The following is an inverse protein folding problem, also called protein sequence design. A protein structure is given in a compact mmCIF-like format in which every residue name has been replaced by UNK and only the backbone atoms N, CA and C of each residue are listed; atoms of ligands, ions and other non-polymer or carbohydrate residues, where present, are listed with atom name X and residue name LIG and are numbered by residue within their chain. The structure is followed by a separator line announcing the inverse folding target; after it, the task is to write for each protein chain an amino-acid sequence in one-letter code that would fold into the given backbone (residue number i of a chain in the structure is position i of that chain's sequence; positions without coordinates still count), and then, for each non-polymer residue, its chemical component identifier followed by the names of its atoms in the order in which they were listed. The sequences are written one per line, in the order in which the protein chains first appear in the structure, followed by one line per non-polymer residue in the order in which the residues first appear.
data_IF_334060987982
#
_entry.id   IF_334060987982
#
_cell.length_a   1.000
_cell.length_b   1.000
_cell.length_c   1.000
_cell.angle_alpha   90.00
_cell.angle_beta   90.00
_cell.angle_gamma   90.00
#
_symmetry.space_group_name_H-M   'P 1'
#
loop_
_entity.id
_entity.type
_entity.pdbx_description
1 polymer ?
#
# COMPACT_ATOMS: atom_id res chain seq x y z
N UNK A 1 -15.82 -9.37 -50.79
CA UNK A 1 -15.80 -10.32 -49.84
C UNK A 1 -14.44 -10.84 -48.45
N UNK A 2 -14.17 -9.84 -47.67
CA UNK A 2 -14.36 -9.97 -46.59
C UNK A 2 -12.87 -10.67 -45.53
N UNK A 3 -12.47 -9.35 -45.15
CA UNK A 3 -11.30 -10.16 -44.32
C UNK A 3 -11.69 -10.81 -43.50
N UNK A 4 -11.28 -12.01 -43.24
CA UNK A 4 -10.55 -12.84 -41.63
C UNK A 4 -9.39 -12.00 -41.45
N UNK A 5 -9.28 -11.21 -39.77
CA UNK A 5 -8.58 -11.44 -39.03
C UNK A 5 -9.30 -10.73 -37.64
N UNK A 6 -8.88 -12.50 -37.15
CA UNK A 6 -9.69 -12.00 -35.80
C UNK A 6 -9.07 -11.13 -35.41
N UNK A 7 -9.51 -10.29 -33.71
CA UNK A 7 -9.65 -9.18 -33.09
C UNK A 7 -8.52 -9.61 -31.97
N UNK A 8 -7.33 -8.80 -31.78
CA UNK A 8 -6.79 -9.60 -30.73
C UNK A 8 -7.60 -8.77 -29.15
N UNK A 9 -8.06 -9.87 -28.09
CA UNK A 9 -9.15 -9.35 -27.46
C UNK A 9 -7.72 -8.84 -26.45
N UNK A 10 -7.63 -7.93 -26.37
CA UNK A 10 -6.65 -7.16 -24.80
C UNK A 10 -7.93 -7.17 -23.79
N UNK A 11 -7.40 -8.58 -23.26
CA UNK A 11 -8.36 -8.52 -21.53
C UNK A 11 -7.62 -7.97 -20.82
N UNK A 12 -8.26 -6.23 -20.73
CA UNK A 12 -8.03 -5.75 -19.71
C UNK A 12 -8.14 -6.62 -18.40
N UNK A 13 -7.94 -7.39 -18.09
CA UNK A 13 -7.70 -7.96 -16.70
C UNK A 13 -7.17 -6.94 -15.74
N UNK A 14 -8.11 -6.35 -14.53
CA UNK A 14 -7.57 -5.25 -13.91
C UNK A 14 -6.40 -6.73 -12.69
N UNK A 15 -5.09 -6.18 -13.04
CA UNK A 15 -3.82 -7.05 -12.45
C UNK A 15 -4.05 -6.58 -10.64
N UNK A 16 -4.99 -7.77 -10.09
CA UNK A 16 -5.24 -7.86 -8.74
C UNK A 16 -4.11 -8.01 -7.78
N UNK A 17 -3.07 -6.59 -7.79
CA UNK A 17 -2.16 -6.78 -6.93
C UNK A 17 -2.29 -7.37 -5.76
N UNK A 18 -2.15 -8.33 -5.39
CA UNK A 18 -2.68 -9.42 -4.34
C UNK A 18 -1.49 -8.18 -2.93
N UNK A 19 -2.21 -8.00 -2.13
CA UNK A 19 -1.22 -7.00 -0.84
C UNK A 19 -0.50 -8.01 -0.53
N UNK A 20 1.17 -7.70 -1.20
CA UNK A 20 2.34 -8.44 -0.81
C UNK A 20 2.68 -8.22 0.74
N UNK A 21 2.65 -8.88 1.07
CA UNK A 21 2.74 -9.31 2.83
C UNK A 21 4.53 -9.09 3.11
N UNK A 22 4.52 -8.01 3.49
CA UNK A 22 6.32 -7.71 4.02
C UNK A 22 6.38 -8.37 5.62
N UNK A 23 7.26 -9.05 5.80
CA UNK A 23 7.95 -9.28 7.11
C UNK A 23 8.76 -7.81 7.37
N UNK A 24 8.39 -7.88 8.95
CA UNK A 24 9.07 -6.89 9.57
C UNK A 24 10.35 -6.68 9.64
N UNK A 25 11.12 -5.99 9.13
CA UNK A 25 12.94 -6.10 9.09
C UNK A 25 13.51 -5.15 10.34
N UNK A 26 12.37 -4.26 10.74
CA UNK A 26 13.22 -3.26 11.13
C UNK A 26 12.24 -2.99 12.65
N UNK A 27 13.13 -2.35 14.10
CA UNK A 27 12.41 -1.79 14.68
C UNK A 27 11.61 -0.54 14.67
N UNK A 28 11.75 0.22 13.58
CA UNK A 28 10.97 1.31 13.17
C UNK A 28 9.65 1.14 12.20
N UNK A 29 9.88 -0.10 11.39
CA UNK A 29 9.11 -0.79 10.99
C UNK A 29 7.73 -1.45 11.59
N UNK A 30 8.28 -1.78 12.90
CA UNK A 30 7.50 -2.37 13.73
C UNK A 30 6.71 -1.33 14.24
N UNK A 31 7.31 -0.37 14.97
CA UNK A 31 6.76 0.88 15.32
C UNK A 31 5.46 1.63 14.63
N UNK A 32 5.94 1.85 13.31
CA UNK A 32 5.23 2.51 12.40
C UNK A 32 3.78 1.28 11.47
N UNK A 33 4.20 -0.09 11.56
CA UNK A 33 2.64 -1.27 11.45
C UNK A 33 2.46 -1.17 13.45
N UNK A 34 2.81 -0.87 13.86
CA UNK A 34 2.21 -0.57 15.24
C UNK A 34 0.97 0.29 15.76
N UNK A 35 1.68 1.66 15.07
CA UNK A 35 0.53 2.32 15.43
C UNK A 35 -0.20 2.47 14.27
N UNK A 36 -0.53 2.07 12.68
CA UNK A 36 -1.41 1.71 11.79
C UNK A 36 -2.25 0.79 12.30
N UNK A 37 -1.79 -0.48 12.60
CA UNK A 37 -3.10 -1.51 13.27
C UNK A 37 -3.53 -0.95 14.49
N UNK A 38 -3.21 -0.03 15.39
CA UNK A 38 -3.69 0.48 16.37
C UNK A 38 -4.63 1.24 15.92
N UNK A 39 -4.55 2.54 15.14
CA UNK A 39 -5.31 3.06 14.18
C UNK A 39 -6.70 2.23 13.40
N UNK A 40 -6.47 1.35 12.81
CA UNK A 40 -7.41 0.52 12.51
C UNK A 40 -8.41 -0.44 13.23
N UNK A 41 -7.83 -0.92 14.71
CA UNK A 41 -8.50 -1.29 15.82
C UNK A 41 -9.32 0.16 16.42
N UNK A 42 -9.21 1.48 16.66
CA UNK A 42 -9.49 1.64 17.16
C UNK A 42 -10.58 2.84 16.42
N UNK A 43 -10.54 2.63 14.94
CA UNK A 43 -11.45 3.11 13.55
C UNK A 43 -12.56 1.74 14.17
N UNK A 44 -12.27 0.73 14.24
CA UNK A 44 -13.19 -0.74 14.20
C UNK A 44 -13.86 -0.47 15.66
N UNK A 45 -13.41 -0.20 16.81
CA UNK A 45 -13.89 0.11 18.31
C UNK A 45 -15.12 1.14 17.89
N UNK A 46 -15.12 2.10 17.75
CA UNK A 46 -15.46 3.79 17.58
C UNK A 46 -16.57 2.89 16.53
N UNK A 47 -16.64 2.74 15.92
CA UNK A 47 -17.42 2.00 14.23
C UNK A 47 -18.61 1.13 14.95
N UNK A 48 -18.24 0.22 15.78
CA UNK A 48 -18.87 -0.56 16.61
C UNK A 48 -19.69 -0.24 17.94
N UNK A 49 -18.82 0.86 17.95
CA UNK A 49 -19.57 1.38 19.84
C UNK A 49 -19.28 0.25 21.04
N UNK A 50 -17.75 0.19 20.61
CA UNK A 50 -17.40 -1.12 21.46
C UNK A 50 -16.16 -0.57 22.59
N UNK A 51 -16.50 -0.38 23.46
CA UNK A 51 -15.51 -0.43 24.63
C UNK A 51 -14.41 -1.01 24.64
N UNK A 52 -13.03 -0.88 24.19
CA UNK A 52 -11.71 -1.79 24.29
C UNK A 52 -11.59 -2.15 25.55
N UNK A 53 -11.28 -3.07 25.76
CA UNK A 53 -10.92 -3.71 27.72
C UNK A 53 -9.58 -2.96 27.67
N UNK A 54 -8.39 -2.75 26.86
CA UNK A 54 -7.32 -2.36 26.96
C UNK A 54 -6.71 -1.58 25.90
N UNK A 55 -5.68 -0.75 26.13
CA UNK A 55 -5.21 -0.14 25.31
C UNK A 55 -5.09 -0.46 24.00
N UNK A 56 -5.67 0.55 23.34
CA UNK A 56 -5.67 0.19 21.80
C UNK A 56 -4.25 -0.31 20.92
N UNK A 57 -3.15 0.49 21.92
CA UNK A 57 -1.87 0.58 21.23
C UNK A 57 -1.23 -0.59 21.95
N UNK A 58 -1.77 -1.20 22.79
CA UNK A 58 -0.97 -2.55 23.65
C UNK A 58 -1.49 -3.81 22.63
N UNK A 59 -2.54 -3.78 22.08
CA UNK A 59 -3.54 -4.92 21.48
C UNK A 59 -2.86 -4.96 20.28
N UNK A 60 -2.59 -3.65 19.32
CA UNK A 60 -2.00 -3.55 18.10
C UNK A 60 -0.54 -4.47 18.46
N UNK A 61 0.11 -4.17 19.36
CA UNK A 61 1.76 -4.52 19.59
C UNK A 61 1.63 -5.91 19.45
N UNK A 62 0.66 -6.71 20.23
CA UNK A 62 0.81 -8.16 20.63
C UNK A 62 0.14 -8.76 19.63
N UNK A 63 -0.82 -8.14 18.34
CA UNK A 63 -1.27 -8.91 17.10
C UNK A 63 0.11 -8.54 16.21
N UNK A 64 0.86 -7.72 16.20
CA UNK A 64 1.63 -7.83 15.33
C UNK A 64 2.91 -9.12 15.71
N UNK A 65 3.07 -9.07 17.11
CA UNK A 65 4.01 -10.44 17.59
C UNK A 65 3.39 -11.36 17.47
N UNK A 66 2.23 -11.87 17.38
CA UNK A 66 1.32 -12.99 16.82
C UNK A 66 1.10 -13.18 15.56
N UNK A 67 1.13 -12.19 14.39
CA UNK A 67 1.55 -11.98 13.03
C UNK A 67 0.10 -12.29 12.91
N UNK A 68 -0.55 -11.66 13.60
CA UNK A 68 -2.07 -11.26 12.99
C UNK A 68 -2.66 -10.17 12.66
N UNK A 69 -2.15 -9.11 12.25
CA UNK A 69 -1.75 -7.70 12.07
C UNK A 69 -1.05 -7.75 10.38
N UNK A 70 -2.05 -7.80 9.23
CA UNK A 70 -1.39 -8.07 7.86
C UNK A 70 -1.17 -6.44 7.30
N UNK A 71 -0.47 -5.68 8.07
CA UNK A 71 -0.34 -4.41 7.77
C UNK A 71 0.72 -4.25 6.68
N UNK A 72 0.66 -4.34 5.64
CA UNK A 72 1.30 -3.67 4.37
C UNK A 72 1.95 -2.92 4.70
N UNK A 73 3.42 -2.99 4.97
CA UNK A 73 4.17 -1.65 4.60
C UNK A 73 4.47 -1.70 3.33
N UNK A 74 4.33 -0.88 2.36
CA UNK A 74 4.36 -0.23 1.24
C UNK A 74 5.73 0.14 1.19
N UNK A 75 6.56 0.16 0.74
CA UNK A 75 7.80 0.74 0.54
C UNK A 75 7.24 1.89 0.03
N UNK A 76 7.53 3.60 0.58
CA UNK A 76 7.75 4.37 -0.07
C UNK A 76 8.27 4.33 -1.96
N UNK A 77 7.94 4.22 -2.83
CA UNK A 77 8.54 4.16 -4.49
C UNK A 77 9.46 5.00 -4.46
N UNK A 78 10.70 4.57 -4.73
CA UNK A 78 11.72 6.02 -4.86
C UNK A 78 11.09 7.05 -5.88
N UNK A 79 10.78 8.15 -5.55
CA UNK A 79 10.00 9.46 -6.32
C UNK A 79 10.74 9.20 -7.79
N UNK A 80 9.61 8.66 -8.81
CA UNK A 80 10.51 8.66 -9.89
C UNK A 80 10.58 10.03 -10.75
N UNK A 81 12.00 9.65 -10.84
CA UNK A 81 13.51 10.83 -11.33
C UNK A 81 12.11 11.91 -12.43
N UNK A 82 11.51 12.64 -12.04
CA UNK A 82 10.87 14.04 -12.64
C UNK A 82 11.83 14.10 -14.27
N UNK A 83 12.18 13.60 -14.99
CA UNK A 83 12.89 13.56 -16.18
C UNK A 83 12.69 15.12 -16.73
N UNK A 84 14.21 16.02 -16.17
CA UNK A 84 14.33 16.92 -16.85
C UNK A 84 13.87 17.36 -18.03
N UNK A 85 13.07 17.86 -18.32
CA UNK A 85 12.54 18.11 -19.79
C UNK A 85 13.67 19.36 -20.44
N UNK A 86 14.61 19.07 -20.51
CA UNK A 86 15.57 20.32 -21.21
C UNK A 86 14.61 21.11 -22.30
N UNK A 87 14.24 22.12 -21.71
CA UNK A 87 14.17 22.81 -22.88
C UNK A 87 14.97 23.71 -23.57
N UNK A 88 15.37 22.63 -24.69
CA UNK A 88 16.57 23.35 -25.97
C UNK A 88 15.99 24.78 -26.53
N UNK A 89 16.75 25.75 -25.76
CA UNK A 89 16.40 27.12 -26.59
C UNK A 89 16.80 27.02 -27.49
N UNK A 90 15.84 26.76 -28.83
CA UNK A 90 16.40 27.65 -30.17
C UNK A 90 16.64 28.75 -30.57
N UNK A 91 17.56 29.49 -30.55
CA UNK A 91 18.03 30.97 -30.78
C UNK A 91 17.99 31.13 -32.37
N UNK A 92 17.16 31.14 -33.14
CA UNK A 92 17.56 31.00 -34.57
C UNK A 92 18.64 32.41 -34.99
N UNK A 93 19.01 32.78 -36.07
CA UNK A 93 20.25 33.22 -36.62
C UNK A 93 20.03 35.08 -36.88
#
# INVERSE_FOLDING_TARGET
MSEENGAPFVSDEPTSSEPQFHEIRSKYEFVIAAAREAERLNDYYRNHGIQPDRKVTTEAIDRIKQGLSRVVYEEPKPAEEETRKESTYFFGP
#
